data_IF_287424716530
#
_entry.id   IF_287424716530
#
_cell.length_a   1.000
_cell.length_b   1.000
_cell.length_c   1.000
_cell.angle_alpha   90.00
_cell.angle_beta   90.00
_cell.angle_gamma   90.00
#
_symmetry.space_group_name_H-M   'P 1'
#
loop_
_entity.id
_entity.type
_entity.pdbx_description
1 polymer ?
#
# COMPACT_ATOMS: atom_id res chain seq x y z
N UNK A 1 4.96 -41.91 -10.77
CA UNK A 1 4.37 -40.59 -10.71
C UNK A 1 3.31 -40.61 -9.76
N UNK A 2 3.97 -39.60 -8.67
CA UNK A 2 2.60 -39.03 -7.82
C UNK A 2 3.07 -37.92 -7.03
N UNK A 3 2.71 -36.87 -7.72
CA UNK A 3 3.12 -35.75 -6.67
C UNK A 3 3.03 -35.06 -5.39
N UNK A 4 3.76 -34.36 -5.01
CA UNK A 4 4.05 -33.73 -3.59
C UNK A 4 3.01 -32.39 -3.63
N UNK A 5 1.77 -32.15 -3.01
CA UNK A 5 1.11 -30.77 -2.81
C UNK A 5 1.74 -30.58 -1.41
N UNK A 6 2.26 -29.16 -1.33
CA UNK A 6 2.05 -28.59 0.15
C UNK A 6 0.79 -28.20 0.67
N UNK A 7 0.55 -28.95 1.43
CA UNK A 7 -0.99 -28.67 2.59
C UNK A 7 -0.18 -26.68 3.37
N UNK A 8 -0.89 -26.44 2.95
CA UNK A 8 -1.36 -24.70 3.60
C UNK A 8 -1.68 -25.03 4.33
N UNK A 9 -1.95 -24.66 5.74
CA UNK A 9 -2.39 -25.14 6.41
C UNK A 9 -2.60 -23.62 7.66
N UNK A 10 -3.52 -23.03 7.08
CA UNK A 10 -4.43 -21.97 7.10
C UNK A 10 -5.14 -22.00 8.48
N UNK A 11 -4.11 -21.64 9.68
CA UNK A 11 -4.89 -21.45 10.86
C UNK A 11 -5.96 -20.06 11.23
N UNK A 12 -7.09 -20.80 11.02
CA UNK A 12 -8.39 -20.63 11.26
C UNK A 12 -8.96 -19.91 12.60
N UNK A 13 -8.19 -18.87 13.49
CA UNK A 13 -8.06 -18.53 14.71
C UNK A 13 -9.08 -17.80 14.55
N UNK A 14 -10.52 -18.14 15.43
CA UNK A 14 -11.87 -17.67 15.25
C UNK A 14 -11.70 -17.06 16.64
N UNK A 15 -10.89 -15.94 16.89
CA UNK A 15 -11.41 -15.99 18.68
C UNK A 15 -12.88 -15.05 18.69
N UNK A 16 -13.49 -15.47 19.21
CA UNK A 16 -14.96 -14.31 19.38
C UNK A 16 -15.25 -14.70 20.56
N UNK A 17 -14.49 -13.85 21.03
CA UNK A 17 -14.87 -13.73 22.47
C UNK A 17 -15.00 -11.69 22.94
N UNK A 18 -16.03 -11.49 22.65
CA UNK A 18 -16.77 -10.14 22.91
C UNK A 18 -16.71 -9.82 24.42
N UNK A 19 -15.43 -9.55 25.52
CA UNK A 19 -15.25 -8.98 26.19
C UNK A 19 -15.23 -7.92 26.59
N UNK A 20 -15.47 -6.65 27.06
CA UNK A 20 -15.61 -5.55 27.54
C UNK A 20 -14.13 -5.56 27.93
N UNK A 21 -13.44 -4.41 27.96
CA UNK A 21 -12.02 -4.83 28.23
C UNK A 21 -12.28 -4.25 29.91
N UNK A 22 -10.97 -3.81 30.83
CA UNK A 22 -11.35 -4.06 32.08
C UNK A 22 -9.92 -2.86 32.23
N UNK A 23 -11.28 -1.86 33.12
CA UNK A 23 -10.09 -0.23 33.20
C UNK A 23 -8.87 -0.77 33.55
N UNK A 24 -7.74 0.13 33.50
CA UNK A 24 -6.66 -0.16 33.97
C UNK A 24 -5.80 -1.09 33.88
N UNK A 25 -6.43 -2.15 33.12
CA UNK A 25 -5.73 -3.25 33.01
C UNK A 25 -4.69 -2.83 31.86
N UNK A 26 -3.86 -3.36 30.99
CA UNK A 26 -2.82 -3.53 30.08
C UNK A 26 -3.76 -3.56 28.76
N UNK A 27 -3.26 -2.44 27.53
CA UNK A 27 -3.43 -2.82 26.33
C UNK A 27 -3.44 -4.80 25.67
N UNK A 28 -4.60 -5.21 25.81
CA UNK A 28 -4.51 -6.35 25.12
C UNK A 28 -3.76 -7.00 24.02
N UNK A 29 -2.89 -8.37 24.01
CA UNK A 29 -1.74 -8.61 23.66
C UNK A 29 -2.53 -8.62 21.91
N UNK A 30 -3.66 -8.94 21.46
CA UNK A 30 -4.43 -8.91 20.31
C UNK A 30 -4.63 -7.12 19.93
N UNK A 31 -5.04 -6.49 20.89
CA UNK A 31 -5.18 -4.68 20.14
C UNK A 31 -3.95 -4.10 19.80
N UNK A 32 -2.78 -4.36 20.80
CA UNK A 32 -1.17 -3.84 20.57
C UNK A 32 -0.94 -4.38 19.34
N UNK A 33 -0.67 -5.11 19.17
CA UNK A 33 -0.27 -6.34 17.67
C UNK A 33 -1.10 -5.99 16.74
N UNK A 34 -2.40 -6.33 16.61
CA UNK A 34 -2.91 -5.61 15.75
C UNK A 34 -2.89 -4.06 15.23
N UNK A 35 -2.63 -3.50 15.86
CA UNK A 35 -2.15 -1.64 15.48
C UNK A 35 -1.15 -1.78 14.88
N UNK A 36 -0.11 -2.65 15.27
CA UNK A 36 1.14 -2.81 14.54
C UNK A 36 1.21 -3.63 13.47
N UNK A 37 0.16 -4.28 12.76
CA UNK A 37 -0.28 -5.13 11.53
C UNK A 37 -0.33 -3.78 11.14
N UNK A 38 -1.44 -3.23 11.54
CA UNK A 38 -2.21 -2.21 10.62
C UNK A 38 -0.96 -1.12 10.19
N UNK A 39 -0.39 -0.70 11.57
CA UNK A 39 1.46 -0.01 10.66
C UNK A 39 1.74 -0.58 9.84
N UNK A 40 2.33 -1.55 9.58
CA UNK A 40 2.42 -2.24 8.56
C UNK A 40 2.31 -2.37 7.30
N UNK A 41 0.52 -2.62 7.30
CA UNK A 41 -0.21 -2.31 5.89
C UNK A 41 -0.01 -0.70 5.25
N UNK A 42 0.16 -0.14 6.18
CA UNK A 42 0.31 1.48 5.91
C UNK A 42 1.95 1.45 5.41
N UNK A 43 2.77 1.22 5.93
CA UNK A 43 3.91 1.17 5.66
C UNK A 43 4.18 0.35 3.85
N UNK A 44 3.42 -0.80 3.74
CA UNK A 44 3.03 -1.28 2.56
C UNK A 44 2.23 -0.69 1.34
N UNK A 45 1.41 0.57 1.95
CA UNK A 45 1.30 1.33 1.36
C UNK A 45 1.35 2.77 0.66
N UNK A 46 3.10 2.77 1.67
CA UNK A 46 3.50 4.40 1.18
C UNK A 46 5.10 3.44 0.23
N UNK A 47 5.14 1.94 0.36
CA UNK A 47 6.02 1.43 -0.68
C UNK A 47 5.29 1.21 -1.93
N UNK A 48 4.28 0.69 -1.90
CA UNK A 48 3.51 0.73 -3.16
C UNK A 48 3.32 2.28 -4.07
N UNK A 49 2.79 3.25 -3.29
CA UNK A 49 3.01 4.51 -3.48
C UNK A 49 4.38 5.12 -4.45
N UNK A 50 5.93 5.07 -3.48
CA UNK A 50 6.72 5.06 -3.95
C UNK A 50 7.30 4.47 -5.35
N UNK A 51 6.49 3.25 -5.42
CA UNK A 51 6.68 2.08 -6.43
C UNK A 51 5.98 3.02 -7.90
N UNK A 52 4.61 3.81 -7.64
CA UNK A 52 3.97 3.90 -8.71
C UNK A 52 4.76 5.50 -9.26
N UNK A 53 5.57 6.29 -8.47
CA UNK A 53 5.96 7.24 -8.84
C UNK A 53 7.35 7.10 -9.60
N UNK A 54 8.14 5.97 -9.36
CA UNK A 54 9.08 5.43 -10.17
C UNK A 54 8.94 4.79 -11.27
N UNK A 55 8.02 4.07 -11.43
CA UNK A 55 7.25 3.21 -12.50
C UNK A 55 6.82 4.21 -13.49
N UNK A 56 6.26 5.31 -13.61
CA UNK A 56 6.03 6.41 -14.08
C UNK A 56 7.27 6.94 -15.30
N UNK A 57 8.24 7.20 -14.29
CA UNK A 57 9.89 7.65 -15.06
C UNK A 57 10.63 6.91 -15.84
N UNK A 58 10.63 5.67 -15.07
CA UNK A 58 10.85 4.82 -15.85
C UNK A 58 10.53 4.22 -17.08
N UNK A 59 8.76 4.52 -17.58
CA UNK A 59 8.29 4.14 -18.47
C UNK A 59 8.37 5.08 -19.72
N UNK A 60 8.60 6.76 -19.20
CA UNK A 60 8.75 7.44 -19.88
C UNK A 60 10.47 7.61 -20.57
N UNK A 61 11.09 7.40 -19.69
CA UNK A 61 12.73 7.24 -20.09
C UNK A 61 12.58 5.80 -20.99
N UNK A 62 12.42 4.63 -20.82
CA UNK A 62 12.06 3.49 -22.05
C UNK A 62 11.63 3.75 -23.20
N UNK A 63 10.28 4.49 -22.89
CA UNK A 63 9.59 5.09 -24.53
C UNK A 63 10.75 5.85 -25.07
N UNK A 64 11.37 7.05 -24.82
CA UNK A 64 12.15 7.77 -25.18
C UNK A 64 13.32 7.29 -25.81
N UNK A 65 13.86 6.17 -25.22
CA UNK A 65 15.56 5.74 -25.31
C UNK A 65 14.68 4.64 -26.34
N UNK A 66 13.46 4.34 -27.06
CA UNK A 66 12.89 3.25 -27.91
C UNK A 66 12.97 4.20 -29.00
N UNK A 67 12.41 5.56 -28.89
CA UNK A 67 11.99 5.82 -30.22
C UNK A 67 13.07 6.46 -30.73
N UNK A 68 14.38 6.76 -29.78
CA UNK A 68 15.96 7.39 -29.90
C UNK A 68 16.45 6.35 -30.91
N UNK A 69 16.53 5.04 -30.64
CA UNK A 69 16.95 3.97 -31.19
C UNK A 69 16.10 3.63 -32.39
N UNK A 70 14.93 3.46 -32.72
CA UNK A 70 14.39 3.00 -33.89
C UNK A 70 14.50 4.68 -34.99
N UNK A 71 14.99 5.64 -34.60
CA UNK A 71 14.86 7.26 -35.08
C UNK A 71 16.09 6.50 -36.10
N UNK A 72 17.14 6.67 -35.44
CA UNK A 72 18.55 6.23 -35.12
C UNK A 72 18.90 5.16 -36.30
N UNK A 73 18.33 3.89 -36.35
CA UNK A 73 18.08 3.18 -36.54
C UNK A 73 17.52 2.83 -38.37
N UNK A 74 16.64 4.12 -38.68
CA UNK A 74 16.24 4.09 -39.81
C UNK A 74 16.92 4.89 -40.66
N UNK A 75 17.39 6.13 -39.82
CA UNK A 75 18.30 7.19 -40.46
C UNK A 75 19.31 6.39 -40.86
N UNK A 76 20.24 5.37 -40.30
CA UNK A 76 20.91 4.69 -41.13
C UNK A 76 20.93 3.38 -41.87
N UNK A 77 19.52 3.20 -41.48
CA UNK A 77 19.28 2.08 -42.89
C UNK A 77 18.69 2.53 -44.20
N UNK A 78 17.68 3.66 -44.79
CA UNK A 78 16.94 3.52 -44.92
C UNK A 78 17.28 5.42 -45.33
N UNK A 79 18.32 6.08 -45.11
CA UNK A 79 19.10 7.30 -45.07
C UNK A 79 17.65 8.67 -45.52
N UNK A 80 17.05 8.27 -44.15
CA UNK A 80 16.01 9.45 -44.23
C UNK A 80 14.66 9.22 -44.65
N UNK A 81 14.66 8.32 -45.75
CA UNK A 81 13.39 7.48 -45.97
C UNK A 81 12.50 6.74 -45.24
N UNK A 82 11.48 7.30 -44.84
CA UNK A 82 10.54 6.61 -43.84
C UNK A 82 9.06 5.88 -44.66
N UNK A 83 8.86 4.69 -44.53
CA UNK A 83 7.56 4.12 -44.87
C UNK A 83 6.96 4.49 -44.04
N UNK A 84 5.35 4.43 -44.56
CA UNK A 84 4.56 5.00 -43.60
C UNK A 84 4.53 3.76 -42.14
N UNK A 85 4.64 2.64 -42.70
CA UNK A 85 4.40 1.60 -40.88
C UNK A 85 5.64 2.45 -39.99
N UNK A 86 6.92 2.90 -40.37
CA UNK A 86 7.73 2.76 -40.09
C UNK A 86 7.55 4.76 -39.38
N UNK A 87 7.16 4.99 -39.88
CA UNK A 87 6.40 6.76 -38.89
C UNK A 87 5.27 6.48 -38.27
N UNK A 88 4.12 5.94 -38.11
CA UNK A 88 3.19 5.06 -37.57
C UNK A 88 4.40 4.60 -36.30
N UNK A 89 5.28 3.85 -36.37
CA UNK A 89 5.77 3.34 -35.24
C UNK A 89 6.49 4.33 -34.28
N UNK A 90 7.28 5.59 -34.93
CA UNK A 90 7.74 6.35 -34.40
C UNK A 90 6.81 7.55 -33.95
N UNK A 91 5.50 7.59 -34.18
CA UNK A 91 4.50 8.09 -33.83
C UNK A 91 3.88 7.62 -32.50
N UNK A 92 3.60 5.91 -32.51
CA UNK A 92 3.73 5.04 -31.20
C UNK A 92 4.16 5.57 -30.15
N UNK A 93 5.44 4.93 -30.47
CA UNK A 93 6.31 5.58 -29.12
C UNK A 93 6.57 7.21 -28.44
N UNK A 94 6.20 7.89 -29.94
CA UNK A 94 5.80 9.81 -28.86
C UNK A 94 4.57 9.15 -28.37
N UNK A 95 3.51 8.80 -28.96
CA UNK A 95 1.79 9.07 -28.46
C UNK A 95 2.67 8.39 -27.10
N UNK A 96 3.40 7.32 -26.98
CA UNK A 96 3.30 6.62 -25.63
C UNK A 96 3.80 7.12 -24.14
N UNK A 97 5.17 8.36 -24.75
CA UNK A 97 5.75 9.18 -24.43
C UNK A 97 4.74 10.35 -23.69
N UNK A 98 4.06 10.47 -24.48
CA UNK A 98 3.22 11.66 -23.96
C UNK A 98 1.62 11.58 -22.96
N UNK A 99 1.55 9.85 -23.00
CA UNK A 99 0.70 9.43 -22.52
C UNK A 99 1.20 8.98 -20.84
N UNK A 100 2.40 8.80 -20.87
CA UNK A 100 3.36 8.28 -19.49
C UNK A 100 3.32 9.80 -19.20
N UNK A 101 3.94 10.57 -19.75
CA UNK A 101 4.33 12.08 -19.42
C UNK A 101 2.87 12.55 -18.71
N UNK A 102 1.65 12.55 -18.98
CA UNK A 102 0.61 13.11 -19.24
C UNK A 102 -0.04 12.45 -17.56
N UNK A 103 0.51 11.13 -17.33
CA UNK A 103 0.21 10.34 -16.19
C UNK A 103 1.45 10.80 -15.02
N UNK A 104 2.27 11.91 -15.18
CA UNK A 104 2.90 12.95 -14.30
C UNK A 104 2.00 13.86 -14.26
N UNK A 105 1.20 14.35 -14.71
CA UNK A 105 0.62 15.50 -14.96
C UNK A 105 0.05 15.78 -13.01
N UNK A 106 0.77 16.98 -12.76
CA UNK A 106 0.69 17.46 -10.93
C UNK A 106 -0.52 16.65 -10.18
N UNK A 107 -1.76 16.64 -10.60
CA UNK A 107 -2.71 16.21 -10.11
C UNK A 107 -2.18 14.48 -8.93
N UNK A 108 -1.78 13.83 -10.41
CA UNK A 108 -1.48 11.73 -10.14
C UNK A 108 -0.29 11.92 -8.92
N UNK A 109 0.91 12.81 -9.22
CA UNK A 109 2.14 12.55 -8.49
C UNK A 109 1.59 13.55 -7.41
N UNK A 110 1.12 14.67 -7.09
CA UNK A 110 0.78 15.53 -6.19
C UNK A 110 -0.44 14.43 -4.87
N UNK A 111 -1.40 13.78 -5.72
CA UNK A 111 -2.24 12.68 -5.48
C UNK A 111 -1.54 11.17 -4.61
N UNK A 112 -0.71 10.78 -5.45
CA UNK A 112 0.41 9.90 -4.66
C UNK A 112 1.51 9.85 -3.55
N UNK A 113 2.22 11.33 -3.88
CA UNK A 113 2.69 11.85 -2.62
C UNK A 113 2.00 12.24 -1.32
N UNK A 114 0.54 12.45 -2.09
CA UNK A 114 -0.11 12.45 -0.05
C UNK A 114 -0.86 11.34 0.05
N UNK A 115 -1.04 10.50 -0.84
CA UNK A 115 -0.95 9.19 -0.01
C UNK A 115 0.09 8.37 1.12
N UNK A 116 1.25 8.30 0.37
CA UNK A 116 2.72 8.10 1.23
C UNK A 116 2.51 9.40 2.48
N UNK A 117 2.10 10.16 2.40
CA UNK A 117 2.31 11.13 3.45
C UNK A 117 1.17 10.78 4.72
N UNK A 118 -0.22 10.37 3.86
CA UNK A 118 -1.14 10.54 4.84
C UNK A 118 -1.51 8.80 5.79
N UNK A 119 -0.55 7.95 4.68
CA UNK A 119 -0.22 6.31 5.24
C UNK A 119 0.92 6.67 6.14
N UNK A 120 1.89 7.20 5.83
CA UNK A 120 3.31 7.60 6.69
C UNK A 120 3.02 8.11 8.41
N UNK A 121 1.91 9.60 8.42
CA UNK A 121 1.74 9.84 9.39
C UNK A 121 0.75 9.00 10.29
N UNK A 122 0.02 7.79 9.64
CA UNK A 122 -1.17 7.30 10.46
C UNK A 122 0.01 6.16 10.87
N UNK A 123 0.80 5.71 10.44
CA UNK A 123 2.00 4.18 10.83
C UNK A 123 2.87 5.06 11.98
N UNK A 124 3.13 6.04 11.49
CA UNK A 124 3.93 6.81 12.83
C UNK A 124 3.34 7.16 14.38
N UNK A 125 2.38 7.52 14.01
CA UNK A 125 1.55 8.00 15.04
C UNK A 125 0.85 6.28 16.04
N UNK A 126 0.52 5.51 14.91
CA UNK A 126 -0.11 4.17 15.57
C UNK A 126 1.75 3.77 16.25
N UNK A 127 2.70 3.29 15.48
CA UNK A 127 3.98 3.33 15.81
C UNK A 127 4.92 3.54 17.00
N UNK A 128 4.68 5.24 17.62
CA UNK A 128 4.70 6.10 18.16
C UNK A 128 4.00 5.68 19.37
N UNK A 129 2.51 5.62 19.57
CA UNK A 129 1.89 5.22 21.02
C UNK A 129 2.33 4.05 21.49
N UNK A 130 2.20 2.88 20.41
CA UNK A 130 2.54 1.62 20.89
C UNK A 130 4.11 1.81 21.61
N UNK A 131 5.03 2.00 20.95
CA UNK A 131 6.49 2.46 21.80
C UNK A 131 6.62 3.17 22.74
N UNK A 132 5.85 4.38 23.05
CA UNK A 132 5.44 4.34 24.12
C UNK A 132 5.06 3.83 25.55
N UNK A 133 3.54 3.09 25.10
CA UNK A 133 2.89 2.35 26.07
C UNK A 133 4.41 0.97 25.91
N UNK A 134 5.10 0.51 25.28
CA UNK A 134 6.41 -0.60 25.92
C UNK A 134 7.34 -0.01 26.56
N UNK A 135 7.35 1.33 26.91
CA UNK A 135 8.54 2.19 27.46
C UNK A 135 7.85 2.24 28.85
N UNK A 136 6.47 2.82 28.54
CA UNK A 136 6.27 2.50 29.86
C UNK A 136 5.19 0.90 31.12
N UNK A 137 6.67 0.86 31.71
CA UNK A 137 6.45 -1.01 32.00
C UNK A 137 7.45 -0.64 33.10
N UNK A 138 6.92 -1.33 34.47
CA UNK A 138 8.07 -1.32 35.25
C UNK A 138 8.48 -2.80 35.31
N UNK A 139 9.22 -3.48 36.02
CA UNK A 139 9.55 -5.09 36.24
C UNK A 139 8.50 -5.59 36.71
N UNK A 140 8.41 -6.41 35.45
CA UNK A 140 7.42 -7.57 36.42
C UNK A 140 5.76 -7.86 36.73
N UNK A 141 5.84 -6.00 36.85
CA UNK A 141 4.13 -5.91 37.75
C UNK A 141 3.30 -4.80 36.99
N UNK A 142 3.52 -3.97 36.40
CA UNK A 142 3.16 -3.03 35.71
C UNK A 142 3.60 -2.76 34.36
N UNK A 143 2.36 -2.56 32.90
CA UNK A 143 2.76 -2.21 31.95
C UNK A 143 1.73 -2.29 30.97
N UNK A 144 2.33 -1.04 30.14
CA UNK A 144 0.72 -0.78 29.17
C UNK A 144 0.67 -2.16 28.10
N UNK A 145 1.31 -2.59 28.33
CA UNK A 145 0.93 -3.96 27.39
C UNK A 145 1.21 -5.41 27.83
N UNK A 146 0.22 -5.85 27.26
CA UNK A 146 -0.24 -7.26 27.70
C UNK A 146 0.95 -8.26 26.94
N UNK A 147 1.96 -9.17 27.96
CA UNK A 147 2.81 -10.17 27.12
C UNK A 147 2.18 -11.20 25.83
N UNK A 148 1.12 -11.58 26.39
CA UNK A 148 0.40 -12.91 25.93
C UNK A 148 -1.24 -12.72 26.33
N UNK A 149 -1.45 -13.14 24.89
CA UNK A 149 -3.20 -12.95 24.65
C UNK A 149 -4.25 -13.61 26.20
N UNK A 150 -4.95 -12.66 26.68
CA UNK A 150 -6.38 -12.87 28.19
C UNK A 150 -5.13 -13.31 29.19
N UNK A 151 -4.08 -12.71 29.08
CA UNK A 151 -3.80 -12.84 30.76
C UNK A 151 -3.56 -11.77 31.43
N UNK A 152 -3.64 -10.90 30.78
CA UNK A 152 -2.99 -9.52 31.41
C UNK A 152 -1.55 -9.42 32.00
N UNK A 153 -0.92 -10.12 31.45
CA UNK A 153 0.45 -10.37 32.48
C UNK A 153 1.14 -9.32 31.34
N UNK A 154 2.11 -8.60 32.66
CA UNK A 154 3.16 -7.29 32.31
C UNK A 154 3.89 -7.95 30.78
N UNK A 155 4.13 -7.05 29.82
CA UNK A 155 5.10 -6.84 29.01
C UNK A 155 6.31 -6.46 29.18
N UNK A 156 7.31 -7.18 29.69
CA UNK A 156 8.61 -6.54 29.90
C UNK A 156 8.94 -5.59 28.48
N UNK A 157 9.24 -4.30 29.17
CA UNK A 157 10.35 -3.24 27.43
C UNK A 157 11.25 -4.10 26.98
N UNK A 158 11.06 -3.83 25.62
CA UNK A 158 11.89 -4.39 24.75
C UNK A 158 11.51 -4.09 23.14
N UNK A 159 12.43 -4.02 22.11
CA UNK A 159 12.82 -3.51 20.84
C UNK A 159 11.21 -4.54 20.34
N UNK A 160 10.75 -3.42 19.75
CA UNK A 160 9.44 -3.72 19.19
C UNK A 160 9.87 -3.86 17.37
N UNK A 161 9.65 -4.64 16.37
CA UNK A 161 9.82 -4.52 15.03
C UNK A 161 10.11 -6.12 14.51
N UNK A 162 10.07 -6.91 14.98
CA UNK A 162 9.73 -8.20 15.27
C UNK A 162 8.46 -9.09 15.77
N UNK A 163 8.15 -10.01 14.89
CA UNK A 163 6.46 -10.79 15.53
C UNK A 163 6.62 -10.62 17.18
N UNK A 164 5.31 -10.28 17.56
CA UNK A 164 4.54 -9.99 16.88
C UNK A 164 4.13 -8.86 16.55
N UNK A 165 4.86 -7.66 16.95
CA UNK A 165 5.27 -6.27 16.92
C UNK A 165 5.45 -5.60 15.38
N UNK A 166 5.66 -6.36 14.59
CA UNK A 166 6.04 -6.13 13.05
C UNK A 166 5.00 -4.94 12.76
N UNK A 167 5.66 -3.82 12.22
CA UNK A 167 4.91 -2.45 11.50
C UNK A 167 5.18 -1.30 13.12
N UNK A 168 5.81 -1.79 14.09
CA UNK A 168 5.69 -0.82 15.08
C UNK A 168 7.54 -0.46 15.36
N UNK A 169 8.37 -0.92 13.99
CA UNK A 169 10.06 -0.61 14.14
C UNK A 169 10.07 0.91 14.49
N UNK A 170 10.84 1.17 15.77
CA UNK A 170 11.37 2.23 15.53
C UNK A 170 11.82 3.34 14.63
N UNK A 171 13.02 2.41 13.71
CA UNK A 171 12.93 2.73 12.45
C UNK A 171 12.80 1.78 11.09
N UNK A 172 11.61 2.39 10.50
CA UNK A 172 10.94 1.47 9.34
C UNK A 172 12.20 1.28 7.96
N UNK A 173 12.85 2.04 8.50
CA UNK A 173 14.07 2.23 7.53
C UNK A 173 14.16 2.89 5.87
N UNK A 174 14.66 3.37 4.70
CA UNK A 174 14.28 4.08 3.96
C UNK A 174 12.86 3.58 3.06
N UNK A 175 12.16 4.47 2.39
CA UNK A 175 11.65 4.59 1.71
C UNK A 175 11.99 3.82 0.13
N UNK A 176 10.93 1.88 -0.20
CA UNK A 176 11.37 1.53 -0.63
C UNK A 176 10.78 1.70 -2.19
N UNK A 177 10.99 1.45 -3.19
CA UNK A 177 9.83 1.03 -4.41
C UNK A 177 9.28 -0.65 -4.83
N UNK A 178 9.12 -0.72 -3.82
CA UNK A 178 8.54 -2.07 -3.16
C UNK A 178 7.40 -2.59 -3.51
N UNK A 179 6.47 -3.57 -4.44
CA UNK A 179 4.78 -3.72 -4.36
C UNK A 179 4.34 -4.79 -4.01
N UNK A 180 4.34 -4.60 -2.50
CA UNK A 180 3.26 -5.80 -1.86
C UNK A 180 1.95 -5.85 -1.65
N UNK A 181 1.66 -6.75 -1.58
CA UNK A 181 -0.29 -6.81 -1.37
C UNK A 181 -0.68 -6.37 -0.05
N UNK A 182 -1.88 -5.09 0.06
CA UNK A 182 -2.14 -4.87 1.46
C UNK A 182 -3.53 -5.28 1.28
N UNK A 183 -4.47 -7.07 1.68
CA UNK A 183 -5.46 -7.50 1.16
C UNK A 183 -5.98 -6.65 2.44
N UNK A 184 -6.05 -6.82 3.49
CA UNK A 184 -6.67 -5.73 4.92
C UNK A 184 -7.24 -4.38 4.36
N UNK A 185 -6.05 -4.00 4.18
CA UNK A 185 -6.64 -2.60 3.39
C UNK A 185 -7.44 -2.08 2.31
N UNK A 186 -8.36 -2.01 2.19
CA UNK A 186 -9.59 -1.59 1.45
C UNK A 186 -8.79 -0.42 0.63
N UNK A 187 -10.06 0.22 -0.23
CA UNK A 187 -10.56 1.14 -0.66
C UNK A 187 -10.93 2.33 0.78
N UNK A 188 -11.99 1.31 1.06
CA UNK A 188 -13.18 2.12 1.94
C UNK A 188 -12.66 1.92 3.39
N UNK A 189 -11.18 1.33 4.16
CA UNK A 189 -11.19 0.99 5.53
C UNK A 189 -10.36 0.30 5.82
N UNK A 190 -10.41 -0.37 6.76
CA UNK A 190 -9.50 -2.14 7.09
C UNK A 190 -10.64 -2.87 7.97
N UNK A 191 -10.23 -4.30 6.92
CA UNK A 191 -11.04 -5.09 7.10
C UNK A 191 -10.20 -6.68 7.94
N UNK A 192 -9.16 -6.24 8.30
CA UNK A 192 -8.94 -7.24 9.34
C UNK A 192 -9.65 -7.79 10.89
N UNK A 193 -9.87 -9.12 11.06
CA UNK A 193 -10.46 -9.90 11.90
C UNK A 193 -10.76 -8.70 13.13
N UNK A 194 -11.80 -8.83 14.06
CA UNK A 194 -12.15 -7.28 15.09
C UNK A 194 -12.34 -5.69 15.05
N UNK A 195 -11.87 -5.96 13.68
CA UNK A 195 -11.48 -4.25 13.98
C UNK A 195 -13.28 -3.43 12.93
N UNK A 196 -13.91 -4.47 12.47
CA UNK A 196 -15.26 -4.07 11.85
C UNK A 196 -15.94 -3.48 13.55
N UNK A 197 -15.67 -4.02 14.08
CA UNK A 197 -16.60 -3.32 15.76
C UNK A 197 -15.56 -2.15 16.70
N UNK A 198 -16.69 -1.55 17.52
CA UNK A 198 -15.86 -1.03 18.41
C UNK A 198 -15.87 -1.57 19.41
N UNK A 199 -14.04 -1.61 20.30
CA UNK A 199 -14.32 -2.55 21.43
C UNK A 199 -13.08 -1.72 22.50
N UNK A 200 -13.56 -2.54 23.44
CA UNK A 200 -12.36 -2.20 24.38
C UNK A 200 -11.34 -2.36 24.03
N UNK A 201 -9.81 -1.93 23.82
CA UNK A 201 -8.73 -2.06 23.90
C UNK A 201 -7.83 -2.41 25.20
N UNK A 202 -8.27 -2.74 26.29
CA UNK A 202 -7.45 -3.16 27.72
C UNK A 202 -7.89 -4.80 27.40
N UNK A 203 -7.00 -5.12 28.21
CA UNK A 203 -7.02 -7.07 28.76
C UNK A 203 -8.29 -7.51 29.28
N UNK A 204 -8.83 -8.42 29.59
CA UNK A 204 -9.97 -8.47 30.34
C UNK A 204 -9.23 -10.33 31.13
N UNK A 205 -7.89 -10.34 30.89
CA UNK A 205 -7.27 -11.19 31.99
C UNK A 205 -7.22 -10.90 33.31
N UNK A 206 -6.31 -11.88 33.87
CA UNK A 206 -7.11 -11.82 35.62
C UNK A 206 -5.24 -11.70 36.31
N UNK A 207 -4.48 -11.51 35.38
CA UNK A 207 -3.06 -10.65 35.60
C UNK A 207 -2.97 -9.47 36.21
N UNK A 208 -1.89 -9.15 36.55
CA UNK A 208 -1.30 -7.94 37.69
C UNK A 208 -0.45 -6.69 36.75
N UNK A 209 -0.94 -6.91 35.32
CA UNK A 209 -0.42 -5.79 34.48
C UNK A 209 -1.56 -4.67 34.89
N UNK A 210 -1.17 -2.98 35.06
CA UNK A 210 -1.64 -1.77 35.21
C UNK A 210 -1.19 -1.26 34.58
N UNK A 211 -1.83 -0.38 34.06
CA UNK A 211 -1.42 0.77 32.84
C UNK A 211 -2.25 1.87 33.10
N UNK A 212 -1.74 3.13 33.22
CA UNK A 212 -2.69 4.69 33.34
C UNK A 212 -3.76 5.09 32.26
N UNK A 213 -3.05 4.43 30.96
CA UNK A 213 -3.58 5.42 29.87
C UNK A 213 -4.94 4.10 29.72
N UNK A 214 -5.06 3.62 30.32
CA UNK A 214 -6.58 2.46 30.10
C UNK A 214 -7.85 2.96 31.43
N UNK A 215 -7.10 3.57 32.08
CA UNK A 215 -8.17 4.13 33.10
C UNK A 215 -9.05 5.01 32.50
N UNK A 216 -10.24 4.67 33.08
CA UNK A 216 -11.51 5.56 33.30
C UNK A 216 -11.08 6.54 33.67
N UNK A 217 -11.70 7.78 32.78
CA UNK A 217 -11.07 9.79 32.92
C UNK A 217 -11.59 9.71 34.20
N UNK A 218 -11.93 9.64 34.73
CA UNK A 218 -12.30 10.07 36.54
C UNK A 218 -10.92 9.26 37.61
N UNK A 219 -10.66 8.23 37.06
CA UNK A 219 -9.11 7.88 37.97
C UNK A 219 -7.98 7.54 37.18
N UNK A 220 -8.15 8.31 35.97
CA UNK A 220 -6.96 8.03 35.16
C UNK A 220 -6.06 9.34 35.70
N UNK A 221 -4.51 8.79 36.15
CA UNK A 221 -3.79 10.05 36.82
C UNK A 221 -3.05 10.48 35.94
N UNK A 222 -3.16 10.80 34.35
CA UNK A 222 -2.55 11.80 34.15
C UNK A 222 -2.60 13.02 33.87
N UNK A 223 -3.87 13.35 34.64
CA UNK A 223 -3.69 14.77 35.39
C UNK A 223 -3.29 14.82 37.06
N UNK A 224 -2.01 15.77 37.05
CA UNK A 224 -1.57 15.73 38.98
C UNK A 224 -2.83 16.61 39.68
N UNK A 225 -3.30 15.24 41.01
CA UNK A 225 -4.37 15.38 41.96
C UNK A 225 -3.86 15.86 42.45
N UNK A 226 -4.11 17.47 42.91
CA UNK A 226 -3.94 18.29 44.27
C UNK A 226 -4.75 17.48 45.01
N UNK A 227 -6.25 16.78 44.75
CA UNK A 227 -6.71 16.13 46.02
C UNK A 227 -7.81 15.34 45.60
N UNK A 228 -7.16 13.97 45.38
CA UNK A 228 -8.35 13.26 44.90
C UNK A 228 -8.11 12.93 42.96
N UNK A 229 -8.54 12.17 42.45
CA UNK A 229 -8.26 12.04 41.19
C UNK A 229 -9.35 12.66 39.92
N UNK A 230 -8.63 13.75 39.24
CA UNK A 230 -9.06 14.62 38.34
C UNK A 230 -10.17 14.03 37.06
N UNK A 231 -11.09 14.30 37.21
CA UNK A 231 -11.65 13.70 35.47
C UNK A 231 -10.86 14.36 34.38
N UNK A 232 -10.75 13.77 33.46
CA UNK A 232 -10.45 14.47 31.89
C UNK A 232 -11.92 14.84 31.49
N UNK A 233 -11.98 16.14 31.12
CA UNK A 233 -12.48 16.56 30.55
C UNK A 233 -13.05 16.23 29.05
N UNK A 234 -11.79 16.03 28.57
CA UNK A 234 -12.18 16.06 26.47
C UNK A 234 -11.98 14.39 26.79
N UNK A 235 -11.50 14.26 25.29
CA UNK A 235 -11.37 12.76 24.89
C UNK A 235 -10.22 12.28 24.17
N UNK A 236 -9.08 12.28 25.46
CA UNK A 236 -7.99 11.21 24.68
C UNK A 236 -7.71 10.88 23.32
N UNK A 237 -7.02 11.19 22.25
CA UNK A 237 -7.07 10.52 21.30
C UNK A 237 -5.98 9.83 20.87
N UNK A 238 -5.59 8.73 20.97
CA UNK A 238 -3.66 8.35 20.40
C UNK A 238 -3.93 7.56 19.04
N UNK A 239 -2.64 7.20 18.69
CA UNK A 239 -2.17 6.24 17.60
C UNK A 239 -3.10 6.79 16.39
N UNK A 240 -3.30 8.78 16.26
CA UNK A 240 -3.67 8.87 15.39
C UNK A 240 -5.42 8.99 15.42
N UNK A 241 -5.56 8.42 16.38
CA UNK A 241 -7.46 8.18 16.67
C UNK A 241 -8.02 7.17 16.85
N UNK A 242 -6.66 6.04 16.37
CA UNK A 242 -7.39 4.80 16.14
C UNK A 242 -7.80 4.49 17.91
N UNK A 243 -7.24 4.77 18.79
CA UNK A 243 -7.66 4.76 19.88
C UNK A 243 -8.51 6.25 21.05
N UNK A 244 -8.85 5.63 21.53
CA UNK A 244 -9.54 7.24 22.25
C UNK A 244 -9.96 6.74 24.23
N UNK A 245 -9.58 7.61 24.80
CA UNK A 245 -9.96 7.09 25.88
C UNK A 245 -11.60 7.66 26.20
N UNK A 246 -12.37 7.09 26.13
CA UNK A 246 -13.74 6.86 26.79
C UNK A 246 -13.86 6.87 28.04
N UNK A 247 -15.21 7.47 28.60
CA UNK A 247 -15.37 7.66 30.15
C UNK A 247 -15.05 6.34 31.20
N UNK A 248 -15.15 5.12 30.42
CA UNK A 248 -14.66 4.05 31.62
C UNK A 248 -13.40 3.57 31.31
N UNK A 249 -12.65 3.51 29.95
CA UNK A 249 -12.08 2.64 29.48
C UNK A 249 -11.32 3.26 28.07
N UNK A 250 -10.16 2.64 28.04
CA UNK A 250 -9.49 3.12 26.64
C UNK A 250 -10.54 1.93 25.75
N UNK A 251 -10.57 2.71 24.37
CA UNK A 251 -11.60 2.23 23.59
C UNK A 251 -10.89 2.19 22.15
N UNK A 252 -10.91 0.96 21.28
CA UNK A 252 -10.36 1.08 19.84
C UNK A 252 -11.71 1.65 19.04
N UNK A 253 -11.46 2.12 17.76
CA UNK A 253 -12.35 2.81 16.99
C UNK A 253 -12.88 1.23 15.74
N UNK A 254 -13.96 1.57 15.29
CA UNK A 254 -13.86 0.39 14.01
C UNK A 254 -13.32 1.15 12.44
N UNK A 255 -12.81 0.43 11.75
CA UNK A 255 -12.18 0.75 10.77
C UNK A 255 -12.53 0.12 9.67
N UNK A 256 -13.60 -0.37 9.48
CA UNK A 256 -14.18 -1.04 8.58
C UNK A 256 -14.71 -0.31 6.87
N UNK A 257 -14.93 1.30 7.96
CA UNK A 257 -15.91 2.33 7.13
C UNK A 257 -15.04 3.69 7.40
N UNK A 258 -14.01 3.54 7.27
CA UNK A 258 -12.78 5.09 6.99
C UNK A 258 -13.55 6.33 7.00
N UNK A 259 -14.55 6.75 6.22
CA UNK A 259 -15.18 7.67 5.59
C UNK A 259 -16.02 8.34 6.93
N UNK A 260 -16.87 6.75 7.85
CA UNK A 260 -17.64 7.05 9.03
C UNK A 260 -16.87 7.44 10.10
N UNK A 261 -15.65 7.71 10.08
CA UNK A 261 -14.58 8.05 11.11
C UNK A 261 -14.97 9.69 11.86
N UNK A 262 -14.77 9.70 13.14
CA UNK A 262 -15.28 11.07 13.62
C UNK A 262 -14.06 11.70 13.40
N UNK A 263 -14.37 13.44 14.00
CA UNK A 263 -13.00 14.19 13.94
C UNK A 263 -12.05 14.06 14.62
N UNK A 264 -12.02 13.17 16.06
CA UNK A 264 -10.74 12.78 16.56
C UNK A 264 -9.75 11.78 15.66
N UNK A 265 -10.44 11.58 14.57
CA UNK A 265 -9.52 10.09 14.44
C UNK A 265 -8.87 10.71 12.65
N UNK A 266 -8.89 11.85 12.21
CA UNK A 266 -8.06 12.77 10.95
C UNK A 266 -7.11 12.05 10.49
N UNK A 267 -6.01 11.58 11.59
CA UNK A 267 -4.74 10.97 10.75
C UNK A 267 -5.12 9.52 10.63
N UNK A 268 -5.70 8.63 11.51
CA UNK A 268 -6.08 7.21 10.65
C UNK A 268 -7.17 7.38 9.76
N UNK A 269 -7.60 8.26 9.78
CA UNK A 269 -9.16 8.51 8.45
C UNK A 269 -8.12 8.76 6.96
N UNK A 270 -7.10 9.64 7.02
CA UNK A 270 -6.27 9.90 6.15
C UNK A 270 -5.39 8.53 5.32
N UNK A 271 -4.99 8.31 6.56
CA UNK A 271 -4.26 7.30 6.05
C UNK A 271 -4.60 5.84 5.38
N UNK A 272 -6.18 5.09 5.88
CA UNK A 272 -7.22 4.48 5.46
C UNK A 272 -7.29 4.53 4.33
N UNK A 273 -7.96 6.16 3.80
CA UNK A 273 -8.01 6.58 2.79
C UNK A 273 -7.34 6.45 1.76
N UNK A 274 -6.14 6.59 2.12
CA UNK A 274 -4.98 6.38 1.13
C UNK A 274 -4.84 5.26 0.10
N UNK A 275 -4.95 4.03 0.35
CA UNK A 275 -5.31 3.19 -0.30
C UNK A 275 -5.83 3.73 -1.62
N UNK A 276 -7.04 3.67 -1.72
CA UNK A 276 -8.32 5.15 -2.48
C UNK A 276 -7.14 5.57 -3.69
N UNK A 277 -6.27 6.75 -3.63
CA UNK A 277 -5.70 7.67 -3.92
C UNK A 277 -4.94 6.73 -4.52
N UNK A 278 -4.08 5.36 -4.26
CA UNK A 278 -3.64 4.36 -5.22
C UNK A 278 -4.40 3.39 -6.39
N UNK A 279 -5.65 3.28 -6.69
CA UNK A 279 -6.16 2.25 -6.92
C UNK A 279 -5.88 2.14 -8.70
N UNK A 280 -5.09 3.06 -9.56
CA UNK A 280 -5.26 3.07 -10.65
C UNK A 280 -3.55 3.16 -10.61
N UNK A 281 -2.91 1.75 -11.65
CA UNK A 281 -1.60 1.37 -11.65
C UNK A 281 -1.43 2.63 -13.33
N UNK A 282 0.17 2.31 -12.72
CA UNK A 282 0.63 3.03 -14.11
C UNK A 282 0.74 2.09 -14.90
N UNK A 283 0.76 2.20 -16.29
CA UNK A 283 0.89 1.22 -17.67
C UNK A 283 2.39 1.07 -17.82
N UNK A 284 2.45 -0.08 -17.90
CA UNK A 284 4.11 -0.65 -18.06
C UNK A 284 3.94 -0.02 -19.32
N UNK A 285 5.97 -0.26 -20.08
CA UNK A 285 6.46 -0.08 -20.76
C UNK A 285 5.87 -1.62 -21.63
N UNK A 286 5.18 -0.91 -23.21
CA UNK A 286 5.25 -1.88 -24.38
C UNK A 286 5.89 -1.64 -25.68
N UNK A 287 7.06 -2.87 -25.94
CA UNK A 287 7.55 -2.76 -27.22
C UNK A 287 6.88 -3.24 -28.38
N UNK A 288 7.11 -2.78 -29.59
CA UNK A 288 6.20 -3.18 -30.86
C UNK A 288 7.55 -3.17 -31.79
N UNK A 289 7.59 -4.76 -32.28
CA UNK A 289 8.29 -5.26 -33.78
C UNK A 289 7.95 -4.21 -34.32
N UNK A 290 9.45 -3.48 -35.46
CA UNK A 290 8.98 -2.82 -36.42
C UNK A 290 8.24 -4.41 -37.33
N UNK A 291 7.37 -3.90 -38.18
CA UNK A 291 6.91 -4.97 -39.11
C UNK A 291 8.25 -5.35 -40.10
N UNK A 292 9.10 -6.37 -40.36
CA UNK A 292 9.82 -6.50 -40.99
C UNK A 292 8.84 -6.44 -42.87
N UNK A 293 9.64 -5.85 -43.20
CA UNK A 293 9.45 -5.31 -44.95
C UNK A 293 10.85 -6.40 -45.58
N UNK A 294 9.86 -7.28 -46.03
CA UNK A 294 10.48 -9.14 -46.55
C UNK A 294 11.35 -8.26 -47.59
N UNK A 295 12.54 -8.25 -47.34
CA UNK A 295 13.62 -7.75 -48.17
C UNK A 295 13.28 -8.76 -49.13
N UNK A 296 13.17 -8.64 -51.04
CA UNK A 296 13.61 -9.29 -51.89
C UNK A 296 14.74 -8.61 -52.55
N UNK A 297 16.01 -8.58 -51.95
CA UNK A 297 17.26 -9.28 -52.78
C UNK A 297 17.25 -10.03 -54.47
N UNK A 298 17.38 -9.81 -55.38
CA UNK A 298 17.96 -10.37 -56.76
C UNK A 298 17.61 -12.03 -56.77
N UNK A 299 16.95 -11.64 -57.82
CA UNK A 299 17.13 -12.78 -59.07
C UNK A 299 17.72 -12.17 -60.10
N UNK A 300 18.94 -12.08 -60.90
CA UNK A 300 19.41 -12.49 -62.06
C UNK A 300 19.77 -13.26 -62.66
N UNK A 301 19.19 -13.64 -63.88
CA UNK A 301 19.97 -14.30 -65.16
C UNK A 301 19.53 -16.03 -64.84
N UNK A 302 18.65 -16.63 -65.79
CA UNK A 302 19.58 -17.33 -67.25
C UNK A 302 18.33 -17.54 -68.02
N UNK A 303 18.04 -17.23 -69.56
CA UNK A 303 18.33 -17.60 -70.39
C UNK A 303 17.14 -18.47 -70.76
N UNK A 304 16.41 -18.41 -72.36
CA UNK A 304 16.07 -17.68 -73.82
C UNK A 304 15.23 -18.28 -74.45
N UNK A 305 14.78 -18.17 -75.22
CA UNK A 305 13.74 -18.40 -76.47
C UNK A 305 12.43 -18.98 -75.71
N UNK A 306 11.11 -18.95 -76.30
CA UNK A 306 10.58 -19.50 -78.02
C UNK A 306 9.81 -18.94 -77.90
N UNK A 307 9.31 -18.37 -79.40
CA UNK A 307 7.74 -17.71 -79.76
C UNK A 307 6.66 -18.22 -79.50
N UNK A 308 5.66 -17.58 -79.58
CA UNK A 308 4.71 -17.03 -80.86
C UNK A 308 3.27 -16.83 -80.13
N UNK A 309 2.96 -15.88 -81.25
CA UNK A 309 1.57 -15.34 -81.28
C UNK A 309 0.24 -15.17 -80.66
N UNK A 310 -0.22 -14.28 -80.56
CA UNK A 310 -1.95 -14.21 -80.89
C UNK A 310 -2.47 -13.65 -79.87
N UNK A 311 -2.71 -12.38 -80.27
CA UNK A 311 -4.04 -11.93 -80.65
C UNK A 311 -5.39 -11.67 -79.64
N UNK A 312 -5.44 -10.44 -79.99
CA UNK A 312 -7.31 -9.41 -79.65
C UNK A 312 -7.74 -9.23 -78.41
N UNK A 313 -8.15 -8.24 -77.70
CA UNK A 313 -9.22 -7.59 -77.48
C UNK A 313 -9.45 -6.83 -76.42
N UNK A 314 -9.51 -5.57 -76.52
CA UNK A 314 -10.49 -4.42 -75.74
C UNK A 314 -11.92 -5.13 -75.16
N UNK A 315 -11.76 -4.48 -74.23
CA UNK A 315 -12.83 -3.43 -73.66
C UNK A 315 -13.37 -2.32 -72.84
N UNK A 316 -12.92 -1.00 -72.77
CA UNK A 316 -13.65 -0.42 -71.90
C UNK A 316 -14.87 -0.32 -71.60
N UNK A 317 -16.07 -0.15 -70.75
CA UNK A 317 -16.38 0.90 -70.29
C UNK A 317 -17.34 1.02 -69.16
N UNK A 318 -18.10 1.87 -68.53
CA UNK A 318 -19.22 2.36 -67.88
C UNK A 318 -19.03 1.58 -66.15
N UNK A 319 -19.32 2.71 -65.26
CA UNK A 319 -20.14 4.24 -64.98
C UNK A 319 -19.13 5.20 -64.26
#
# INVERSE_FOLDING_TARGET
MLTNLPIVLVALLTVQQHAKGTAGNAVSHGEWTGACTLAGELNKLQKRGAHRLTAVTVAVTSYIRQYFKTHIFLEKSNSGIYTPAQEALLQYYAEKTNEALSSVADDKVLKTATAIRDAGAAAAAIGGFIRTLDQIAALETHSCLENAQSTNNAKAKGKLGSAPAAGCEEDPGDLTDTVEATPTLTRTGYTAAGYGTKQGASSNGVGTAKCVFTKAKASNHMLNPVAGDQNIAGDPHYAGGLFYLAAGELKRRKLDNAAALDAGSIIIKRGLLAAGKLANEAKPFETKKPLATRSRHSISSNIQKDSSKGNYHTRLARR
#
